data_IF_638325821444
#
_entry.id   IF_638325821444
#
_cell.length_a   1.000
_cell.length_b   1.000
_cell.length_c   1.000
_cell.angle_alpha   90.00
_cell.angle_beta   90.00
_cell.angle_gamma   90.00
#
_symmetry.space_group_name_H-M   'P 1'
#
loop_
_entity.id
_entity.type
_entity.pdbx_description
1 polymer ?
#
# COMPACT_ATOMS: atom_id res chain seq x y z
N UNK A 1 -25.67 -13.86 -26.89
CA UNK A 1 -24.43 -14.51 -25.81
C UNK A 1 -23.99 -13.11 -25.00
N UNK A 2 -24.46 -13.11 -23.86
CA UNK A 2 -23.69 -11.59 -22.98
C UNK A 2 -22.42 -11.97 -22.63
N UNK A 3 -21.20 -10.96 -23.08
CA UNK A 3 -19.88 -11.37 -23.19
C UNK A 3 -19.66 -11.22 -21.44
N UNK A 4 -18.95 -12.31 -21.20
CA UNK A 4 -18.29 -12.61 -19.98
C UNK A 4 -17.94 -10.88 -19.12
N UNK A 5 -18.18 -10.47 -17.54
CA UNK A 5 -18.03 -9.84 -16.84
C UNK A 5 -17.16 -9.83 -16.20
N UNK A 6 -16.25 -9.14 -15.75
CA UNK A 6 -15.12 -10.08 -14.06
C UNK A 6 -15.41 -8.55 -13.73
N UNK A 7 -15.42 -9.04 -11.99
CA UNK A 7 -15.75 -8.14 -10.98
C UNK A 7 -14.19 -7.84 -10.56
N UNK A 8 -14.30 -6.49 -9.82
CA UNK A 8 -12.89 -6.26 -9.56
C UNK A 8 -12.59 -6.29 -8.02
N UNK A 9 -11.65 -6.99 -7.91
CA UNK A 9 -11.38 -7.47 -6.01
C UNK A 9 -11.33 -6.71 -5.49
N UNK A 10 -11.27 -4.84 -6.00
CA UNK A 10 -10.51 -3.84 -4.73
C UNK A 10 -12.37 -3.29 -4.53
N UNK A 11 -12.38 -2.84 -5.76
CA UNK A 11 -14.03 -1.77 -5.88
C UNK A 11 -15.15 -2.70 -6.04
N UNK A 12 -15.46 -3.90 -6.33
CA UNK A 12 -16.15 -5.21 -6.47
C UNK A 12 -17.42 -4.24 -7.66
N UNK A 13 -16.75 -3.72 -8.35
CA UNK A 13 -17.50 -2.84 -9.48
C UNK A 13 -17.42 -4.06 -11.12
N UNK A 14 -18.24 -4.19 -11.57
CA UNK A 14 -18.14 -5.37 -13.14
C UNK A 14 -17.30 -4.09 -14.07
N UNK A 15 -16.41 -5.35 -14.72
CA UNK A 15 -15.82 -4.60 -16.20
C UNK A 15 -15.80 -5.40 -17.22
N UNK A 16 -15.49 -4.86 -18.66
CA UNK A 16 -15.66 -5.52 -20.03
C UNK A 16 -14.50 -6.59 -20.03
N UNK A 17 -15.09 -7.76 -20.15
CA UNK A 17 -14.48 -8.76 -20.74
C UNK A 17 -12.94 -8.49 -20.95
N UNK A 18 -12.47 -7.65 -21.83
CA UNK A 18 -11.24 -7.40 -22.67
C UNK A 18 -10.38 -6.40 -21.37
N UNK A 19 -10.48 -5.82 -20.02
CA UNK A 19 -10.14 -4.49 -19.87
C UNK A 19 -9.14 -5.02 -18.63
N UNK A 20 -8.38 -4.89 -19.17
CA UNK A 20 -6.71 -5.19 -18.60
C UNK A 20 -6.45 -4.98 -16.92
N UNK A 21 -7.13 -3.42 -16.77
CA UNK A 21 -7.01 -2.90 -15.24
C UNK A 21 -9.02 -2.66 -15.21
N UNK A 22 -9.28 -2.07 -13.95
CA UNK A 22 -10.81 -2.08 -13.50
C UNK A 22 -11.09 -0.13 -14.19
N UNK A 23 -11.93 -0.16 -14.77
CA UNK A 23 -12.52 1.20 -15.27
C UNK A 23 -12.63 2.08 -14.65
N UNK A 24 -12.49 1.73 -13.28
CA UNK A 24 -13.18 2.36 -12.21
C UNK A 24 -12.45 3.06 -11.23
N UNK A 25 -10.90 2.26 -11.12
CA UNK A 25 -9.93 2.01 -10.16
C UNK A 25 -8.74 2.07 -10.49
N UNK A 26 -8.33 1.80 -11.96
CA UNK A 26 -7.06 1.02 -12.14
C UNK A 26 -6.65 -0.30 -11.84
N UNK A 27 -7.39 -1.08 -11.32
CA UNK A 27 -6.74 -2.47 -10.50
C UNK A 27 -6.71 -3.41 -11.60
N UNK A 28 -5.69 -3.82 -11.82
CA UNK A 28 -5.05 -4.73 -12.39
C UNK A 28 -6.10 -6.52 -12.64
N UNK A 29 -6.40 -6.51 -13.89
CA UNK A 29 -7.02 -8.03 -13.71
C UNK A 29 -6.31 -9.69 -13.28
N UNK A 30 -5.25 -9.03 -13.60
CA UNK A 30 -3.70 -10.16 -13.31
C UNK A 30 -3.37 -9.57 -11.69
N UNK A 31 -3.78 -9.90 -10.93
CA UNK A 31 -2.73 -8.97 -9.65
C UNK A 31 -2.41 -10.62 -9.19
N UNK A 32 -1.10 -10.37 -7.46
CA UNK A 32 -1.41 -10.92 -6.53
C UNK A 32 -1.97 -10.63 -5.38
N UNK A 33 -2.15 -11.35 -4.25
CA UNK A 33 -2.82 -11.36 -3.63
C UNK A 33 -2.31 -9.94 -2.59
N UNK A 34 -1.04 -9.92 -3.07
CA UNK A 34 -0.32 -8.58 -1.94
C UNK A 34 -0.82 -7.02 -2.67
N UNK A 35 -0.43 -7.63 -3.66
CA UNK A 35 -1.27 -6.39 -4.50
C UNK A 35 -2.65 -5.62 -4.55
N UNK A 36 -3.72 -6.85 -4.20
CA UNK A 36 -4.60 -6.45 -3.82
C UNK A 36 -4.89 -6.00 -2.27
N UNK A 37 -4.24 -6.05 -1.19
CA UNK A 37 -4.08 -6.11 0.09
C UNK A 37 -3.23 -4.49 0.04
N UNK A 38 -2.01 -4.63 -0.86
CA UNK A 38 -2.11 -2.90 -1.16
C UNK A 38 -2.60 -2.04 -1.16
N UNK A 39 -3.72 -1.99 -2.13
CA UNK A 39 -4.54 -1.55 -2.72
C UNK A 39 -5.91 -1.08 -1.63
N UNK A 40 -6.32 -2.22 -1.21
CA UNK A 40 -7.55 -1.92 -0.28
C UNK A 40 -6.70 -0.85 1.10
N UNK A 41 -5.33 -1.20 1.65
CA UNK A 41 -4.77 -0.41 2.43
C UNK A 41 -5.11 1.02 1.85
N UNK A 42 -4.45 0.94 0.57
CA UNK A 42 -4.55 2.56 0.26
C UNK A 42 -5.66 3.27 -0.04
N UNK A 43 -6.96 2.44 -0.31
CA UNK A 43 -8.36 2.83 -0.32
C UNK A 43 -9.16 4.02 1.56
N UNK A 44 -8.94 2.50 1.95
CA UNK A 44 -8.66 3.09 3.30
C UNK A 44 -8.01 3.56 3.97
N UNK A 45 -6.88 4.24 3.80
CA UNK A 45 -5.92 4.56 4.65
C UNK A 45 -5.38 5.72 3.87
N UNK A 46 -5.49 5.72 2.43
CA UNK A 46 -4.81 7.15 1.85
C UNK A 46 -5.24 7.92 0.82
N UNK A 47 -6.36 7.23 0.17
CA UNK A 47 -7.12 7.91 -1.01
C UNK A 47 -8.96 8.00 -0.19
N UNK A 48 -9.05 8.68 0.71
CA UNK A 48 -10.52 8.83 1.28
C UNK A 48 -11.78 7.92 1.66
N UNK A 49 -11.13 6.65 1.64
CA UNK A 49 -11.82 5.72 2.31
C UNK A 49 -12.80 4.67 0.73
N UNK A 50 -13.80 4.20 1.24
CA UNK A 50 -15.02 3.36 0.70
C UNK A 50 -15.58 4.26 -0.44
N UNK A 51 -16.00 5.44 -0.45
CA UNK A 51 -17.24 6.20 -0.54
C UNK A 51 -16.29 7.38 -1.59
N UNK A 52 -14.78 7.58 -1.55
CA UNK A 52 -14.56 8.77 -2.25
C UNK A 52 -13.06 8.87 -2.64
N UNK A 53 -12.76 7.41 -3.05
CA UNK A 53 -11.77 7.10 -4.12
C UNK A 53 -10.67 8.05 -4.95
N UNK A 54 -10.07 9.18 -4.50
CA UNK A 54 -9.84 10.37 -4.66
C UNK A 54 -8.50 11.02 -4.29
N UNK A 55 -7.72 11.53 -5.31
CA UNK A 55 -6.40 12.04 -5.36
C UNK A 55 -6.74 13.37 -4.17
N UNK A 56 -5.72 13.41 -3.01
CA UNK A 56 -6.58 14.77 -1.96
C UNK A 56 -5.76 15.98 -2.65
N UNK A 57 -4.91 16.01 -3.48
CA UNK A 57 -4.97 17.43 -4.59
C UNK A 57 -5.23 18.27 -5.66
N UNK A 58 -5.97 16.89 -6.70
CA UNK A 58 -6.50 17.12 -7.78
C UNK A 58 -8.05 16.48 -7.35
N UNK A 59 -8.33 15.67 -6.81
CA UNK A 59 -9.65 15.14 -6.61
C UNK A 59 -9.53 13.92 -7.94
N UNK A 60 -9.07 13.44 -8.54
CA UNK A 60 -8.31 12.77 -9.86
C UNK A 60 -8.66 11.42 -9.25
N UNK A 61 -9.19 10.64 -9.47
CA UNK A 61 -9.82 8.76 -9.16
C UNK A 61 -8.89 7.81 -9.30
N UNK A 62 -7.93 8.13 -10.58
CA UNK A 62 -7.14 6.82 -10.77
C UNK A 62 -5.54 7.14 -10.02
N UNK A 63 -4.93 6.11 -9.31
CA UNK A 63 -3.69 6.35 -9.14
C UNK A 63 -3.22 5.02 -9.09
N UNK A 64 -2.04 5.03 -9.77
CA UNK A 64 -0.67 4.03 -9.30
C UNK A 64 -0.39 3.43 -7.81
N UNK A 65 -1.03 2.05 -7.25
CA UNK A 65 -0.32 1.75 -6.39
C UNK A 65 0.57 0.93 -6.61
N UNK A 66 1.90 0.58 -5.60
CA UNK A 66 2.89 -0.43 -5.69
C UNK A 66 3.27 -0.35 -4.21
N UNK A 67 3.60 -1.27 -3.82
CA UNK A 67 3.92 -1.72 -2.58
C UNK A 67 5.45 -1.68 -2.82
N UNK A 68 6.25 -1.26 -1.69
CA UNK A 68 7.89 -1.92 -2.07
C UNK A 68 8.47 -3.02 -0.05
N UNK A 69 9.20 -3.76 -0.04
CA UNK A 69 9.54 -4.53 1.09
C UNK A 69 10.91 -3.66 1.07
N UNK A 70 10.75 -2.70 2.06
CA UNK A 70 12.08 -2.10 2.49
C UNK A 70 12.92 -2.77 3.27
N UNK A 71 14.00 -3.42 3.40
CA UNK A 71 14.39 -4.32 3.78
C UNK A 71 15.22 -3.08 4.84
N UNK A 72 15.38 -1.97 4.97
CA UNK A 72 16.16 -0.91 5.85
C UNK A 72 15.66 -0.26 7.30
N UNK A 73 16.51 -0.82 8.01
CA UNK A 73 16.89 -0.21 9.43
C UNK A 73 16.34 -0.76 10.48
N UNK A 74 15.98 -1.75 10.67
CA UNK A 74 15.63 -2.64 11.30
C UNK A 74 16.49 -3.57 12.15
N UNK A 75 17.48 -3.80 12.96
CA UNK A 75 18.24 -4.77 13.46
C UNK A 75 18.66 -5.95 12.64
N UNK A 76 20.01 -5.88 12.42
CA UNK A 76 20.88 -6.77 11.35
C UNK A 76 20.74 -7.73 12.89
N UNK A 77 20.55 -9.32 12.44
CA UNK A 77 21.05 -10.53 13.54
C UNK A 77 22.41 -10.49 13.36
N UNK A 78 22.93 -11.15 14.11
CA UNK A 78 24.19 -11.48 14.34
C UNK A 78 24.79 -12.05 13.46
N UNK A 79 24.13 -12.54 12.39
CA UNK A 79 24.21 -12.97 11.10
C UNK A 79 24.06 -11.98 9.71
N UNK A 80 24.02 -10.36 10.09
CA UNK A 80 23.49 -9.54 9.03
C UNK A 80 22.29 -9.78 8.02
N UNK A 81 21.27 -11.08 8.68
CA UNK A 81 19.67 -10.79 7.77
C UNK A 81 18.74 -9.76 8.44
N UNK A 82 18.06 -9.48 8.45
CA UNK A 82 16.97 -8.19 8.84
C UNK A 82 16.27 -9.41 9.89
N UNK A 83 15.74 -8.51 10.65
CA UNK A 83 14.67 -8.89 12.16
C UNK A 83 13.44 -8.66 11.81
N UNK A 84 13.53 -7.50 11.20
CA UNK A 84 11.76 -6.85 10.51
C UNK A 84 12.24 -6.46 9.17
N UNK A 85 10.96 -6.27 8.76
CA UNK A 85 10.87 -6.14 7.45
C UNK A 85 9.71 -4.92 7.62
N UNK A 86 9.87 -3.70 7.20
CA UNK A 86 8.35 -2.67 6.74
C UNK A 86 7.82 -2.73 5.06
N UNK A 87 6.42 -3.04 5.17
CA UNK A 87 6.17 -3.39 3.54
C UNK A 87 5.65 -1.26 3.73
N UNK A 88 5.62 -1.00 2.67
CA UNK A 88 4.99 0.72 2.58
C UNK A 88 4.66 0.32 1.41
N UNK A 89 3.18 1.25 1.57
CA UNK A 89 2.01 0.87 0.13
C UNK A 89 2.73 2.18 -0.13
N UNK A 90 2.65 2.68 -1.46
CA UNK A 90 3.10 4.30 -2.26
C UNK A 90 1.51 4.09 -2.92
N UNK A 91 1.24 5.49 -3.45
CA UNK A 91 0.46 5.91 -3.71
C UNK A 91 0.57 7.22 -4.57
N UNK A 92 0.74 6.96 -6.40
CA UNK A 92 0.73 8.38 -7.19
C UNK A 92 -0.24 8.53 -8.02
N UNK A 93 -1.18 9.39 -7.60
CA UNK A 93 -2.03 10.15 -8.83
C UNK A 93 -1.68 10.60 -9.99
N UNK A 94 -2.08 9.12 -10.96
CA UNK A 94 -2.19 9.85 -12.29
C UNK A 94 -2.08 10.85 -13.06
N UNK A 95 -2.86 12.02 -12.84
CA UNK A 95 -3.45 12.99 -13.20
C UNK A 95 -2.15 13.60 -12.41
N UNK A 96 -1.93 14.41 -11.37
CA UNK A 96 -1.18 15.26 -11.24
C UNK A 96 0.16 15.02 -10.34
N UNK A 97 0.36 13.63 -10.17
CA UNK A 97 1.43 13.06 -10.22
C UNK A 97 1.67 13.23 -8.14
N UNK A 98 0.68 13.81 -7.27
CA UNK A 98 0.81 13.90 -6.18
C UNK A 98 1.06 12.16 -5.54
N UNK A 99 2.27 12.17 -4.77
CA UNK A 99 2.41 10.98 -3.81
C UNK A 99 2.09 10.76 -2.27
N UNK A 100 1.88 10.13 -1.97
CA UNK A 100 1.58 9.43 -0.51
C UNK A 100 2.61 8.57 -0.48
N UNK A 101 2.73 7.66 0.80
CA UNK A 101 3.54 6.48 0.93
C UNK A 101 3.02 6.11 3.00
N UNK A 102 3.08 5.26 2.66
CA UNK A 102 2.29 4.53 4.18
C UNK A 102 2.91 3.72 4.85
N UNK A 103 2.92 3.06 5.84
CA UNK A 103 3.69 2.18 6.81
C UNK A 103 2.37 0.92 6.34
N UNK A 104 2.38 -0.21 6.00
CA UNK A 104 2.10 -1.75 5.94
C UNK A 104 2.33 -2.74 6.75
N UNK A 105 1.27 -2.98 7.35
CA UNK A 105 1.87 -4.47 7.95
C UNK A 105 3.11 -4.41 8.99
N UNK A 106 3.20 -3.12 9.98
CA UNK A 106 4.22 -2.61 10.94
C UNK A 106 3.69 -3.57 11.62
N UNK A 107 5.40 -4.34 12.64
CA UNK A 107 5.28 -5.24 13.32
C UNK A 107 4.70 -4.94 14.85
N UNK A 108 4.19 -5.79 15.39
CA UNK A 108 3.08 -5.35 16.48
C UNK A 108 4.44 -4.60 18.00
N UNK A 109 5.05 -5.30 17.53
CA UNK A 109 6.55 -4.89 18.95
C UNK A 109 6.75 -3.83 19.07
N UNK A 110 7.52 -3.10 17.27
CA UNK A 110 7.28 -1.53 17.08
C UNK A 110 6.14 -0.68 16.93
N UNK A 111 4.90 -0.88 16.94
CA UNK A 111 4.02 -0.61 17.34
C UNK A 111 3.69 0.27 19.30
N UNK A 112 4.10 -0.78 19.34
CA UNK A 112 3.83 -0.80 21.09
C UNK A 112 5.29 -0.21 21.49
N UNK A 113 6.50 -0.36 20.97
CA UNK A 113 7.81 0.30 21.08
C UNK A 113 7.23 1.65 20.88
N UNK A 114 6.82 2.00 19.90
CA UNK A 114 6.24 3.73 19.72
C UNK A 114 5.69 4.45 20.91
N UNK A 115 4.28 3.36 21.37
CA UNK A 115 3.37 4.35 22.41
C UNK A 115 4.20 4.16 23.58
N UNK A 116 4.85 3.52 23.78
CA UNK A 116 5.71 4.19 25.32
C UNK A 116 6.65 4.46 25.41
N UNK A 117 6.98 4.92 24.44
CA UNK A 117 9.00 5.72 24.17
C UNK A 117 8.82 6.94 23.58
N UNK A 118 7.41 7.02 22.66
CA UNK A 118 7.67 8.18 21.65
C UNK A 118 8.28 8.04 20.63
N UNK A 119 9.53 7.09 20.75
CA UNK A 119 9.98 7.29 19.46
C UNK A 119 9.86 6.19 18.66
N UNK A 120 10.99 6.21 17.60
CA UNK A 120 10.80 5.27 16.57
C UNK A 120 11.95 3.76 16.98
N UNK A 121 11.84 3.07 16.81
CA UNK A 121 13.10 1.67 16.52
C UNK A 121 13.86 2.44 15.54
N UNK A 122 15.11 2.80 15.80
CA UNK A 122 16.27 2.90 14.02
C UNK A 122 17.39 1.87 14.61
N UNK A 123 17.91 1.38 13.48
CA UNK A 123 18.84 0.68 13.45
C UNK A 123 20.25 1.99 13.98
N UNK A 124 20.31 3.15 13.58
CA UNK A 124 20.99 4.17 13.60
C UNK A 124 21.54 4.50 15.32
N UNK A 125 20.33 4.05 15.88
CA UNK A 125 20.58 4.63 17.48
C UNK A 125 20.88 3.36 18.86
N UNK A 126 20.70 2.18 18.34
CA UNK A 126 21.32 1.23 19.21
C UNK A 126 22.76 0.79 18.91
N UNK A 127 23.55 0.97 17.41
CA UNK A 127 25.33 0.76 17.44
C UNK A 127 25.84 1.90 18.09
N UNK A 128 25.27 2.89 18.56
CA UNK A 128 26.07 3.63 20.03
C UNK A 128 25.69 3.54 21.16
N UNK A 129 25.32 2.15 21.93
CA UNK A 129 24.83 2.36 23.65
C UNK A 129 26.30 1.23 23.64
#
# INVERSE_FOLDING_TARGET
MSAYRWSCQVCQLGNSEKAEECEHCGHSAQTTVWDTDARLFAFKNMLGGEDDFACSECNHKLHDVSFSENPVRYFQSRNGKPLFRNMMVFTRCRDCNHKEEKEFCVPILRRLYRIITGKDITSVRLMRG
#
